data_IF_990518416157
#
_entry.id   IF_990518416157
#
_cell.length_a   1.000
_cell.length_b   1.000
_cell.length_c   1.000
_cell.angle_alpha   90.00
_cell.angle_beta   90.00
_cell.angle_gamma   90.00
#
_symmetry.space_group_name_H-M   'P 1'
#
loop_
_entity.id
_entity.type
_entity.pdbx_description
1 polymer ?
#
# COMPACT_ATOMS: atom_id res chain seq x y z
N UNK A 1 -22.64 7.85 -3.14
CA UNK A 1 -23.90 6.54 -3.27
C UNK A 1 -22.70 5.26 -3.42
N UNK A 2 -23.11 4.34 -2.73
CA UNK A 2 -22.15 3.70 -2.53
C UNK A 2 -22.09 2.46 -3.31
N UNK A 3 -20.53 1.72 -3.22
CA UNK A 3 -20.68 0.11 -3.67
C UNK A 3 -21.74 -0.68 -3.83
N UNK A 4 -22.37 -1.42 -4.70
CA UNK A 4 -22.81 -2.47 -4.33
C UNK A 4 -22.74 -3.55 -4.00
N UNK A 5 -22.08 -3.65 -2.50
CA UNK A 5 -21.96 -4.09 -1.56
C UNK A 5 -23.12 -5.77 -1.38
N UNK A 6 -22.11 -6.85 -1.78
CA UNK A 6 -22.74 -8.30 -1.92
C UNK A 6 -22.20 -8.76 -0.13
N UNK A 7 -23.12 -8.17 0.52
CA UNK A 7 -22.81 -8.50 2.39
C UNK A 7 -23.12 -10.06 2.79
N UNK A 8 -23.40 -10.92 1.91
CA UNK A 8 -23.13 -12.82 1.70
C UNK A 8 -21.81 -13.17 1.83
N UNK A 9 -20.84 -12.20 0.78
CA UNK A 9 -20.13 -13.15 0.51
C UNK A 9 -18.93 -13.33 1.53
N UNK A 10 -18.33 -14.42 1.21
CA UNK A 10 -17.58 -15.20 2.46
C UNK A 10 -15.81 -14.66 1.57
N UNK A 11 -14.70 -15.30 2.30
CA UNK A 11 -13.67 -15.76 2.09
C UNK A 11 -13.43 -16.75 0.49
N UNK A 12 -14.36 -18.11 1.41
CA UNK A 12 -14.18 -19.44 0.73
C UNK A 12 -15.00 -18.96 -0.50
N UNK A 13 -15.80 -18.15 -1.07
CA UNK A 13 -16.52 -18.17 -2.24
C UNK A 13 -15.17 -17.29 -2.77
N UNK A 14 -14.53 -17.21 -2.39
CA UNK A 14 -13.42 -16.77 -3.34
C UNK A 14 -12.09 -17.49 -3.79
N UNK A 15 -12.32 -18.79 -2.88
CA UNK A 15 -10.89 -19.19 -2.96
C UNK A 15 -10.60 -19.56 -4.15
N UNK A 16 -11.50 -20.11 -5.11
CA UNK A 16 -11.19 -20.66 -6.78
C UNK A 16 -10.93 -19.45 -7.30
N UNK A 17 -11.00 -18.42 -7.40
CA UNK A 17 -10.70 -16.81 -8.28
C UNK A 17 -9.52 -16.53 -7.06
N UNK A 18 -9.09 -16.44 -6.22
CA UNK A 18 -7.65 -16.70 -5.53
C UNK A 18 -6.89 -17.35 -6.06
N UNK A 19 -7.06 -18.71 -6.19
CA UNK A 19 -6.42 -20.10 -6.93
C UNK A 19 -5.76 -19.58 -8.08
N UNK A 20 -6.84 -19.22 -9.00
CA UNK A 20 -6.79 -18.90 -10.56
C UNK A 20 -5.79 -17.81 -10.48
N UNK A 21 -5.95 -16.86 -9.66
CA UNK A 21 -5.14 -15.69 -10.00
C UNK A 21 -3.36 -15.93 -9.71
N UNK A 22 -3.22 -16.77 -8.84
CA UNK A 22 -1.44 -17.58 -8.57
C UNK A 22 -1.64 -18.23 -9.96
N UNK A 23 -2.74 -18.75 -10.24
CA UNK A 23 -1.97 -19.92 -11.40
C UNK A 23 -1.86 -18.93 -12.86
N UNK A 24 -2.12 -17.87 -12.73
CA UNK A 24 -2.03 -16.55 -14.08
C UNK A 24 -0.66 -16.45 -13.42
N UNK A 25 -0.01 -15.88 -12.52
CA UNK A 25 0.50 -14.68 -11.48
C UNK A 25 2.03 -15.51 -11.76
N UNK A 26 2.31 -16.64 -11.88
CA UNK A 26 3.38 -17.77 -12.19
C UNK A 26 4.03 -17.40 -13.60
N UNK A 27 3.23 -17.26 -14.46
CA UNK A 27 3.17 -17.11 -15.74
C UNK A 27 3.83 -15.95 -16.04
N UNK A 28 3.60 -14.91 -15.15
CA UNK A 28 3.48 -13.61 -15.61
C UNK A 28 5.06 -13.61 -14.63
N UNK A 29 5.59 -13.85 -13.40
CA UNK A 29 6.63 -13.50 -12.89
C UNK A 29 7.79 -14.20 -13.60
N UNK A 30 7.55 -15.58 -14.32
CA UNK A 30 8.19 -16.35 -15.18
C UNK A 30 8.68 -15.73 -16.64
N UNK A 31 7.96 -14.69 -17.12
CA UNK A 31 7.62 -13.91 -18.44
C UNK A 31 8.52 -12.61 -18.14
N UNK A 32 8.70 -12.20 -16.69
CA UNK A 32 9.08 -10.80 -16.55
C UNK A 32 10.71 -11.44 -16.21
N UNK A 33 11.21 -11.96 -15.42
CA UNK A 33 12.27 -12.90 -14.92
C UNK A 33 13.43 -13.11 -16.26
N UNK A 34 12.30 -13.68 -17.39
CA UNK A 34 13.52 -14.23 -18.70
C UNK A 34 13.50 -13.12 -19.29
N UNK A 35 13.17 -12.33 -19.42
CA UNK A 35 13.09 -10.57 -20.53
C UNK A 35 13.70 -9.48 -19.55
N UNK A 36 13.67 -9.94 -18.55
CA UNK A 36 13.90 -7.97 -17.89
C UNK A 36 15.56 -7.67 -17.66
N UNK A 37 16.06 -6.85 -18.22
CA UNK A 37 17.51 -6.83 -17.63
C UNK A 37 17.60 -5.55 -16.59
N UNK A 38 17.95 -6.22 -15.49
CA UNK A 38 18.29 -5.30 -13.93
C UNK A 38 18.58 -4.00 -14.79
N UNK A 39 19.96 -3.32 -15.55
CA UNK A 39 20.43 -2.61 -15.77
C UNK A 39 19.56 -1.39 -16.53
N UNK A 40 18.09 -2.15 -16.63
CA UNK A 40 17.25 -0.89 -17.20
C UNK A 40 16.46 0.15 -16.17
N UNK A 41 16.47 -0.72 -14.80
CA UNK A 41 16.24 -0.05 -13.58
C UNK A 41 15.11 -1.08 -13.03
N UNK A 42 14.33 -0.66 -11.73
CA UNK A 42 12.78 -1.00 -12.05
C UNK A 42 11.97 -1.06 -13.03
N UNK A 43 11.38 -2.29 -13.02
CA UNK A 43 9.69 -2.45 -13.92
C UNK A 43 8.56 -1.36 -12.91
N UNK A 44 7.76 -0.88 -13.99
CA UNK A 44 7.10 0.32 -12.91
C UNK A 44 5.76 0.02 -13.32
N UNK A 45 5.34 0.31 -15.08
CA UNK A 45 4.25 -0.43 -15.52
C UNK A 45 4.43 -0.94 -16.55
N UNK A 46 3.24 -1.57 -17.69
CA UNK A 46 3.66 -2.23 -19.00
C UNK A 46 3.04 -1.30 -19.96
N UNK A 47 3.76 -1.31 -21.04
CA UNK A 47 3.50 -0.64 -22.09
C UNK A 47 2.87 -1.56 -23.57
N UNK A 48 2.04 -1.75 -24.17
CA UNK A 48 1.75 -2.97 -25.08
C UNK A 48 2.48 -4.49 -23.91
N UNK A 49 1.71 -4.44 -22.99
CA UNK A 49 1.71 -5.33 -22.07
C UNK A 49 3.42 -6.26 -21.27
N UNK A 50 4.48 -5.06 -21.97
CA UNK A 50 5.58 -5.64 -21.68
C UNK A 50 6.04 -4.42 -20.03
N UNK A 51 6.69 -4.73 -19.06
CA UNK A 51 7.36 -3.83 -18.41
C UNK A 51 8.11 -2.96 -18.92
N UNK A 52 7.84 -1.81 -18.36
CA UNK A 52 8.93 -0.61 -18.83
C UNK A 52 9.41 -0.10 -17.31
N UNK A 53 10.29 0.89 -17.27
CA UNK A 53 11.01 1.28 -16.29
C UNK A 53 10.80 3.09 -16.87
N UNK A 54 10.27 3.52 -15.57
CA UNK A 54 9.58 4.99 -15.66
C UNK A 54 9.75 5.36 -14.14
N UNK A 55 10.46 5.83 -13.45
CA UNK A 55 10.19 6.64 -12.44
C UNK A 55 11.12 7.72 -12.03
N UNK A 56 10.27 8.37 -11.32
CA UNK A 56 11.26 9.39 -10.23
C UNK A 56 12.51 8.79 -9.80
N UNK A 57 12.18 7.19 -9.08
CA UNK A 57 12.84 6.74 -8.04
C UNK A 57 12.61 5.37 -8.37
N UNK A 58 14.03 4.34 -7.66
CA UNK A 58 13.54 3.13 -7.58
C UNK A 58 12.65 2.34 -7.02
N UNK A 59 11.39 2.73 -6.51
CA UNK A 59 10.44 2.77 -5.66
C UNK A 59 9.54 1.18 -5.90
N UNK A 60 9.81 0.56 -6.72
CA UNK A 60 8.80 -0.66 -7.05
C UNK A 60 9.58 -1.69 -6.96
N UNK A 61 10.80 -2.02 -6.76
CA UNK A 61 12.25 -2.88 -6.91
C UNK A 61 11.62 -4.39 -6.18
N UNK A 62 11.49 -3.69 -4.69
CA UNK A 62 10.49 -4.82 -3.72
C UNK A 62 9.16 -5.74 -3.83
N UNK A 63 8.27 -5.06 -5.03
CA UNK A 63 7.05 -5.69 -4.77
C UNK A 63 7.65 -6.58 -6.66
N UNK A 64 8.64 -6.14 -7.58
CA UNK A 64 8.91 -6.92 -8.23
C UNK A 64 9.43 -8.32 -7.72
N UNK A 65 10.53 -8.40 -6.78
CA UNK A 65 11.07 -9.74 -5.89
C UNK A 65 10.07 -9.95 -4.78
N UNK A 66 9.11 -9.17 -4.29
CA UNK A 66 8.26 -9.46 -3.18
C UNK A 66 6.82 -10.57 -4.11
N UNK A 67 6.92 -10.35 -5.23
CA UNK A 67 5.43 -10.65 -5.97
C UNK A 67 6.18 -12.75 -5.91
N UNK A 68 7.17 -12.46 -6.31
CA UNK A 68 7.93 -14.00 -5.89
C UNK A 68 7.39 -14.80 -4.57
N UNK A 69 8.11 -13.88 -3.56
CA UNK A 69 7.79 -14.05 -2.05
C UNK A 69 6.80 -14.70 -1.95
N UNK A 70 5.35 -14.18 -2.28
CA UNK A 70 3.86 -14.21 -2.19
C UNK A 70 3.48 -15.16 -3.22
N UNK A 71 3.82 -15.48 -4.36
CA UNK A 71 3.75 -16.72 -4.94
C UNK A 71 4.17 -17.87 -4.52
N UNK A 72 5.51 -18.07 -3.65
CA UNK A 72 5.76 -18.70 -3.38
C UNK A 72 4.78 -19.74 -1.91
N UNK A 73 4.50 -18.29 -1.13
CA UNK A 73 3.34 -18.26 -0.07
C UNK A 73 2.06 -19.09 -0.34
N UNK A 74 1.51 -18.65 -1.58
CA UNK A 74 0.51 -19.36 -1.85
C UNK A 74 0.12 -20.74 -2.50
N UNK A 75 1.02 -21.00 -3.31
CA UNK A 75 1.36 -22.36 -3.78
C UNK A 75 2.35 -23.29 -3.54
N UNK A 76 3.34 -22.89 -2.66
CA UNK A 76 4.67 -23.60 -2.18
C UNK A 76 5.48 -24.20 -3.07
N UNK A 77 5.57 -23.39 -4.64
CA UNK A 77 6.42 -23.89 -5.64
C UNK A 77 7.68 -23.09 -5.53
N UNK A 78 8.69 -23.93 -5.05
CA UNK A 78 10.36 -23.30 -4.60
C UNK A 78 10.95 -22.80 -5.13
N UNK A 79 11.03 -22.43 -7.10
CA UNK A 79 11.49 -21.61 -7.67
C UNK A 79 10.88 -20.29 -7.69
N UNK A 80 9.51 -20.24 -6.95
CA UNK A 80 9.77 -18.79 -6.43
C UNK A 80 10.17 -18.25 -5.20
N UNK A 81 10.48 -18.98 -4.52
CA UNK A 81 11.24 -18.91 -2.98
C UNK A 81 12.88 -18.47 -3.16
N UNK A 82 13.48 -19.31 -4.21
CA UNK A 82 14.36 -19.30 -4.93
C UNK A 82 15.01 -17.89 -5.47
N UNK A 83 14.27 -17.58 -6.81
CA UNK A 83 14.45 -16.60 -7.29
C UNK A 83 13.99 -15.18 -6.35
N UNK A 84 13.28 -15.05 -5.67
CA UNK A 84 12.91 -13.90 -4.44
C UNK A 84 13.80 -13.69 -3.66
N UNK A 85 14.00 -14.87 -2.82
CA UNK A 85 15.49 -14.84 -2.22
C UNK A 85 16.84 -14.08 -2.58
N UNK A 86 17.26 -14.97 -4.27
CA UNK A 86 18.46 -14.47 -4.36
C UNK A 86 18.59 -13.27 -4.87
N UNK A 87 17.03 -12.73 -5.92
CA UNK A 87 17.33 -10.91 -5.97
C UNK A 87 17.61 -10.37 -5.02
N UNK A 88 16.71 -10.80 -3.78
CA UNK A 88 16.96 -9.73 -2.85
C UNK A 88 17.91 -9.67 -2.27
N UNK A 89 19.15 -11.01 -2.18
CA UNK A 89 20.65 -10.35 -1.67
C UNK A 89 21.15 -9.81 -3.18
N UNK A 90 20.96 -9.94 -3.97
CA UNK A 90 21.19 -9.59 -5.27
C UNK A 90 21.60 -8.33 -5.33
N UNK A 91 20.30 -7.80 -5.34
CA UNK A 91 19.83 -6.18 -6.22
C UNK A 91 19.51 -5.14 -4.63
N UNK A 92 18.73 -5.34 -3.80
CA UNK A 92 18.14 -4.52 -2.24
C UNK A 92 18.95 -4.34 -1.98
N UNK A 93 20.38 -4.27 -1.77
CA UNK A 93 21.50 -3.93 -0.68
C UNK A 93 21.40 -1.94 -0.67
N UNK A 94 21.37 -1.54 -1.90
CA UNK A 94 21.42 0.12 -2.50
C UNK A 94 19.86 0.62 -1.37
N UNK A 95 18.95 -0.34 -1.39
CA UNK A 95 17.27 0.21 -1.20
C UNK A 95 17.12 0.36 0.76
N UNK A 96 18.04 -0.96 1.32
CA UNK A 96 18.74 -0.41 2.32
C UNK A 96 19.42 0.50 3.09
N UNK A 97 19.81 1.76 2.09
CA UNK A 97 20.58 2.43 2.94
C UNK A 97 20.18 3.84 1.97
N UNK A 98 18.67 3.59 1.29
CA UNK A 98 18.82 4.74 0.35
C UNK A 98 17.82 6.02 1.27
N UNK A 99 18.77 6.74 1.73
CA UNK A 99 18.72 7.75 2.39
C UNK A 99 17.85 9.18 1.51
N UNK A 100 17.39 9.20 -0.04
CA UNK A 100 16.66 10.31 -0.67
C UNK A 100 15.29 10.03 -0.91
N UNK A 101 15.05 8.60 -0.17
CA UNK A 101 13.49 8.16 -0.67
C UNK A 101 12.61 7.88 0.94
N UNK A 102 11.75 7.69 0.48
CA UNK A 102 10.44 7.38 1.99
C UNK A 102 10.05 6.02 1.73
N UNK A 103 10.58 5.60 0.48
CA UNK A 103 9.12 3.72 -0.17
C UNK A 103 10.45 2.98 0.52
N UNK A 104 11.03 3.09 1.85
CA UNK A 104 11.81 1.68 2.53
C UNK A 104 10.66 0.49 2.69
N UNK A 105 9.96 1.07 3.67
CA UNK A 105 8.66 -0.35 3.35
C UNK A 105 8.32 -0.82 2.02
N UNK A 106 7.64 -0.15 1.36
CA UNK A 106 7.61 -0.98 0.14
C UNK A 106 8.43 -1.62 -1.06
N UNK A 107 9.93 -1.22 -0.18
CA UNK A 107 10.77 -1.85 -0.97
C UNK A 107 11.53 -3.04 -0.06
N UNK A 108 11.78 -3.20 0.95
CA UNK A 108 12.59 -3.35 2.11
C UNK A 108 11.79 -4.93 2.89
N UNK A 109 10.23 -4.42 3.62
CA UNK A 109 9.70 -5.04 4.25
C UNK A 109 8.83 -6.13 2.87
N UNK A 110 8.53 -5.86 1.62
CA UNK A 110 8.23 -6.94 0.77
C UNK A 110 9.04 -7.42 0.14
N UNK A 111 10.34 -7.92 0.82
CA UNK A 111 11.33 -8.63 0.03
C UNK A 111 11.56 -9.36 1.53
N UNK A 112 12.47 -8.33 2.07
CA UNK A 112 13.33 -8.69 3.53
C UNK A 112 11.94 -9.38 4.48
N UNK A 113 11.23 -8.53 4.50
CA UNK A 113 10.35 -8.49 5.64
C UNK A 113 9.97 -10.10 5.11
N UNK A 114 9.10 -10.28 3.69
CA UNK A 114 8.37 -11.45 3.73
C UNK A 114 9.59 -12.76 3.84
N UNK A 115 10.74 -12.80 3.61
CA UNK A 115 11.69 -13.86 3.92
C UNK A 115 11.89 -14.03 4.92
N UNK A 116 12.02 -13.36 6.12
CA UNK A 116 11.52 -12.99 7.61
C UNK A 116 10.64 -13.93 8.41
N UNK A 117 9.25 -13.24 7.45
CA UNK A 117 7.96 -13.76 8.00
C UNK A 117 8.12 -15.52 6.95
N UNK A 118 8.34 -16.16 5.88
CA UNK A 118 8.16 -16.97 5.75
C UNK A 118 9.13 -18.09 6.82
N UNK A 119 10.24 -17.55 7.15
CA UNK A 119 10.86 -18.51 7.81
C UNK A 119 10.62 -18.65 9.07
N UNK A 120 9.94 -17.65 9.98
CA UNK A 120 9.20 -17.43 11.32
C UNK A 120 7.70 -18.63 11.57
N UNK A 121 7.40 -18.27 10.41
CA UNK A 121 5.83 -19.30 10.03
C UNK A 121 6.14 -20.41 9.67
N UNK A 122 7.44 -21.09 9.73
CA UNK A 122 8.00 -22.67 9.31
C UNK A 122 7.85 -22.51 7.72
N UNK A 123 7.37 -21.60 6.73
CA UNK A 123 7.31 -21.95 5.44
C UNK A 123 8.46 -22.30 4.43
N UNK A 124 10.06 -21.96 5.02
CA UNK A 124 11.02 -22.75 5.01
C UNK A 124 11.79 -22.58 6.14
N UNK A 125 12.60 -23.44 6.44
CA UNK A 125 13.49 -24.23 7.04
C UNK A 125 14.42 -22.85 7.74
N UNK A 126 14.68 -22.76 8.95
CA UNK A 126 15.23 -21.81 9.81
C UNK A 126 16.48 -21.68 9.46
N UNK A 127 17.51 -20.34 9.31
CA UNK A 127 18.76 -20.20 8.83
C UNK A 127 19.14 -19.09 9.63
N UNK A 128 19.94 -19.44 10.52
CA UNK A 128 20.72 -17.79 11.75
C UNK A 128 21.05 -17.34 10.49
N UNK A 129 21.86 -17.21 9.69
CA UNK A 129 22.71 -16.54 9.25
C UNK A 129 21.71 -15.57 8.33
N UNK A 130 21.07 -16.55 7.21
CA UNK A 130 19.93 -15.46 6.73
C UNK A 130 19.31 -14.38 7.34
N UNK A 131 18.31 -15.39 8.65
CA UNK A 131 17.75 -14.20 9.51
C UNK A 131 18.17 -12.87 10.40
N UNK A 132 19.76 -13.11 10.57
CA UNK A 132 20.40 -12.12 11.34
C UNK A 132 20.41 -10.76 10.11
N UNK A 133 20.64 -11.43 8.66
CA UNK A 133 20.92 -10.73 8.10
C UNK A 133 19.55 -10.10 7.40
N UNK A 134 18.40 -10.87 7.03
CA UNK A 134 16.97 -10.00 6.78
C UNK A 134 17.04 -8.80 8.07
N UNK A 135 17.47 -9.22 9.51
CA UNK A 135 16.78 -8.46 10.73
C UNK A 135 17.43 -7.30 10.16
N UNK A 136 19.05 -7.39 9.88
CA UNK A 136 19.49 -6.19 10.52
C UNK A 136 19.72 -5.18 9.08
N UNK A 137 19.04 -5.78 7.89
CA UNK A 137 18.68 -5.22 6.41
C UNK A 137 17.10 -4.12 6.90
N UNK A 138 16.61 -5.07 7.77
CA UNK A 138 15.00 -4.60 8.03
C UNK A 138 15.13 -3.42 9.37
N UNK A 139 16.56 -3.35 10.28
CA UNK A 139 16.56 -2.97 11.46
C UNK A 139 16.86 -0.71 10.67
N UNK A 140 18.18 -1.52 10.14
CA UNK A 140 18.51 -0.26 9.06
C UNK A 140 18.16 0.35 8.26
N UNK A 141 17.03 -0.22 7.53
CA UNK A 141 15.83 0.38 6.80
C UNK A 141 15.08 1.31 7.38
N UNK A 142 14.32 0.75 8.55
CA UNK A 142 13.93 1.33 9.55
C UNK A 142 14.40 2.65 9.94
N UNK A 143 15.46 2.35 10.53
CA UNK A 143 16.18 3.79 10.74
C UNK A 143 16.59 4.73 9.91
N UNK A 144 17.16 4.54 8.32
CA UNK A 144 17.43 5.29 7.76
C UNK A 144 16.03 5.97 6.81
N UNK A 145 14.76 5.26 7.13
CA UNK A 145 13.78 6.13 6.76
C UNK A 145 13.38 6.84 7.65
N UNK A 146 13.32 7.08 9.03
CA UNK A 146 13.07 7.44 10.43
C UNK A 146 14.12 8.90 10.24
N UNK A 147 15.29 8.76 9.61
CA UNK A 147 15.91 10.07 9.63
C UNK A 147 15.25 10.76 8.80
N UNK A 148 14.58 10.95 8.12
CA UNK A 148 14.29 11.66 6.82
C UNK A 148 13.01 12.27 7.14
N UNK A 149 13.48 13.15 8.44
CA UNK A 149 12.81 13.82 9.49
C UNK A 149 12.42 15.59 8.96
N UNK A 150 11.68 16.28 9.25
CA UNK A 150 11.03 17.48 9.72
C UNK A 150 10.19 17.48 10.67
N UNK A 151 10.79 18.29 11.41
CA UNK A 151 9.75 19.18 12.45
C UNK A 151 8.91 20.28 12.05
N UNK A 152 7.88 19.85 12.85
CA UNK A 152 6.89 21.09 12.34
C UNK A 152 6.49 22.31 13.89
N UNK A 153 5.89 22.98 13.22
CA UNK A 153 5.89 24.50 14.31
C UNK A 153 4.81 24.00 16.26
N UNK A 154 4.78 22.38 16.09
CA UNK A 154 3.98 22.06 17.44
C UNK A 154 5.17 21.07 18.19
N UNK A 155 6.12 20.65 17.41
CA UNK A 155 6.95 19.98 17.80
C UNK A 155 6.65 18.51 17.61
N UNK A 156 5.84 18.49 16.22
CA UNK A 156 5.41 17.12 16.25
C UNK A 156 6.65 17.18 14.45
N UNK A 157 6.14 15.69 13.69
CA UNK A 157 6.55 16.20 12.84
C UNK A 157 6.54 14.90 11.70
N UNK A 158 7.19 14.47 10.83
CA UNK A 158 6.77 13.87 9.51
C UNK A 158 7.92 13.43 8.91
N UNK A 159 7.97 12.23 8.11
CA UNK A 159 9.07 11.57 7.22
C UNK A 159 8.88 12.42 5.90
N UNK A 160 9.66 12.67 5.56
CA UNK A 160 9.30 14.17 4.46
C UNK A 160 9.33 13.30 2.79
N UNK A 161 9.03 13.26 2.11
CA UNK A 161 8.86 12.36 0.56
C UNK A 161 10.34 12.76 -0.36
N UNK A 162 10.19 12.13 -1.23
CA UNK A 162 11.50 12.51 -2.02
C UNK A 162 11.72 14.11 -2.79
N UNK A 163 10.51 14.77 -2.88
CA UNK A 163 10.45 16.45 -3.17
C UNK A 163 11.13 17.00 -2.18
N UNK A 164 11.49 16.39 -1.14
CA UNK A 164 12.81 17.06 -0.28
C UNK A 164 11.55 17.70 1.30
N UNK A 165 12.32 18.11 2.55
CA UNK A 165 11.80 18.44 3.35
C UNK A 165 10.17 18.92 3.73
N UNK A 166 9.91 20.08 2.54
CA UNK A 166 9.01 20.23 2.57
C UNK A 166 7.47 19.71 2.32
N UNK A 167 7.76 18.49 2.10
CA UNK A 167 6.59 17.79 1.66
C UNK A 167 6.70 16.47 2.60
N UNK A 168 5.25 16.62 2.35
CA UNK A 168 4.23 15.14 3.42
C UNK A 168 3.45 14.67 2.04
N UNK A 169 4.21 13.22 1.96
CA UNK A 169 3.21 12.43 0.87
C UNK A 169 2.05 11.51 1.41
N UNK A 170 0.69 11.81 0.77
CA UNK A 170 -0.19 10.91 1.56
C UNK A 170 0.52 8.69 1.65
N UNK A 171 1.21 8.56 0.81
CA UNK A 171 1.68 7.09 0.48
C UNK A 171 2.38 6.60 1.59
N UNK A 172 3.19 7.46 2.12
CA UNK A 172 4.41 7.57 3.60
C UNK A 172 3.65 7.12 4.77
N UNK A 173 2.31 6.80 4.92
CA UNK A 173 1.56 5.79 5.69
C UNK A 173 1.57 4.43 5.74
N UNK A 174 1.70 4.27 4.04
CA UNK A 174 2.08 2.58 4.22
C UNK A 174 3.31 2.14 4.44
N UNK A 175 4.67 3.63 4.08
CA UNK A 175 5.89 3.44 4.52
C UNK A 175 6.50 3.09 5.91
N UNK A 176 5.38 3.24 6.68
CA UNK A 176 5.53 3.47 7.94
C UNK A 176 6.10 1.75 8.66
N UNK A 177 5.57 0.61 8.00
CA UNK A 177 5.74 -0.67 7.90
C UNK A 177 7.53 -0.66 8.28
N UNK A 178 8.13 -0.09 7.55
CA UNK A 178 9.69 -0.16 7.64
C UNK A 178 9.99 0.45 9.43
N UNK A 179 9.20 1.32 9.86
CA UNK A 179 9.61 2.02 11.38
C UNK A 179 9.08 0.80 11.93
N UNK A 180 7.88 0.68 12.33
CA UNK A 180 7.49 -1.02 12.66
C UNK A 180 8.02 -2.07 12.82
N UNK A 181 8.42 -2.71 11.45
CA UNK A 181 9.21 -3.83 12.10
C UNK A 181 10.28 -3.22 12.78
N UNK A 182 11.22 -2.49 12.38
CA UNK A 182 12.29 -2.45 12.84
C UNK A 182 12.40 -1.98 14.86
N UNK A 183 11.53 -0.97 15.10
CA UNK A 183 10.97 -1.02 16.38
C UNK A 183 10.43 -2.36 17.31
N UNK A 184 9.73 -3.31 16.02
CA UNK A 184 9.75 -4.46 16.97
C UNK A 184 10.81 -5.81 17.26
N UNK A 185 11.93 -5.25 16.33
CA UNK A 185 13.39 -6.01 15.89
C UNK A 185 14.41 -5.15 17.11
N UNK A 186 13.48 -4.16 18.05
CA UNK A 186 14.62 -3.57 19.46
C UNK A 186 15.42 -2.26 18.87
N UNK A 187 15.33 -1.74 17.42
CA UNK A 187 16.18 -0.84 17.22
C UNK A 187 15.90 0.31 17.10
N UNK A 188 16.65 1.33 17.15
CA UNK A 188 16.66 2.66 17.15
C UNK A 188 17.14 3.51 16.32
N UNK A 189 17.19 4.70 15.71
CA UNK A 189 17.61 5.20 15.15
C UNK A 189 18.69 6.24 16.15
N UNK A 190 20.03 5.98 15.73
CA UNK A 190 21.09 6.58 16.50
C UNK A 190 21.65 8.36 15.37
N UNK A 191 21.19 8.78 16.35
CA UNK A 191 21.19 10.62 15.87
C UNK A 191 22.42 11.39 16.40
N UNK A 192 22.96 12.92 16.21
CA UNK A 192 23.83 13.07 16.37
C UNK A 192 23.97 13.08 17.71
N UNK A 193 25.13 12.91 18.62
CA UNK A 193 26.17 13.02 20.10
C UNK A 193 25.58 11.62 20.67
N UNK A 194 25.18 11.17 20.07
CA UNK A 194 24.63 9.67 20.00
C UNK A 194 22.91 9.64 20.95
N UNK A 195 22.36 10.55 20.83
CA UNK A 195 20.97 10.93 20.92
C UNK A 195 20.17 9.93 20.20
N UNK A 196 19.49 8.73 21.22
CA UNK A 196 18.37 7.83 20.88
C UNK A 196 17.18 8.04 20.31
N UNK A 197 16.94 8.15 19.25
CA UNK A 197 15.54 8.25 18.20
C UNK A 197 14.50 7.27 18.30
N UNK A 198 13.41 7.11 19.06
CA UNK A 198 12.74 6.07 18.87
C UNK A 198 12.11 5.95 17.72
N UNK A 199 11.65 4.91 16.72
CA UNK A 199 10.78 4.65 15.77
C UNK A 199 9.58 4.79 15.43
N UNK A 200 8.70 4.49 17.49
CA UNK A 200 7.47 4.20 17.96
C UNK A 200 7.23 5.80 18.06
N UNK A 201 8.12 6.41 18.45
CA UNK A 201 7.86 7.89 18.07
C UNK A 201 7.69 8.43 16.74
N UNK A 202 8.76 8.13 16.46
CA UNK A 202 8.47 8.82 14.63
C UNK A 202 7.28 8.32 13.93
N UNK A 203 7.07 7.30 14.38
CA UNK A 203 5.51 6.48 13.62
C UNK A 203 4.39 7.30 14.48
N UNK A 204 4.41 7.10 15.51
CA UNK A 204 3.08 7.65 15.90
C UNK A 204 3.39 9.17 15.71
N UNK A 205 4.11 10.31 15.42
CA UNK A 205 4.08 11.55 14.99
C UNK A 205 3.46 11.99 13.86
N UNK A 206 4.19 10.73 12.70
CA UNK A 206 3.99 10.99 11.80
C UNK A 206 2.93 10.39 10.62
N UNK A 207 2.10 9.45 11.99
CA UNK A 207 1.24 9.02 11.13
C UNK A 207 -0.27 9.92 11.64
N UNK A 208 0.23 10.74 12.59
CA UNK A 208 -0.70 12.08 13.21
C UNK A 208 -0.86 13.14 12.23
N UNK A 209 0.06 13.62 12.29
CA UNK A 209 0.22 14.59 11.48
C UNK A 209 0.08 14.44 9.68
N UNK A 210 0.24 13.11 9.34
CA UNK A 210 -0.64 12.87 7.94
C UNK A 210 -1.85 12.71 8.40
N UNK A 211 -2.94 12.57 9.15
CA UNK A 211 -4.08 12.22 9.42
C UNK A 211 -4.71 13.75 9.54
N UNK A 212 -4.08 14.37 10.05
CA UNK A 212 -4.16 16.00 10.03
C UNK A 212 -4.39 16.82 9.00
N UNK A 213 -3.28 16.74 8.36
CA UNK A 213 -2.97 17.29 7.40
C UNK A 213 -3.39 16.55 5.82
N UNK A 214 -3.11 15.70 5.80
CA UNK A 214 -3.76 14.54 4.71
C UNK A 214 -5.03 14.40 4.53
N UNK A 215 -5.57 14.64 5.74
CA UNK A 215 -7.10 13.31 5.59
C UNK A 215 -8.00 14.68 5.81
N UNK A 216 -9.14 14.59 4.97
CA UNK A 216 -10.10 15.57 5.37
C UNK A 216 -11.11 15.19 6.31
N UNK A 217 -12.22 15.61 6.98
CA UNK A 217 -12.98 15.33 7.70
C UNK A 217 -14.38 15.87 7.69
N UNK A 218 -15.42 16.92 7.28
CA UNK A 218 -15.96 17.54 6.72
C UNK A 218 -16.43 18.32 8.38
N UNK A 219 -14.99 19.07 9.56
CA UNK A 219 -15.24 19.24 10.71
C UNK A 219 -14.91 20.70 10.12
N UNK A 220 -14.66 21.30 8.90
CA UNK A 220 -15.12 23.20 8.96
C UNK A 220 -13.36 23.61 8.93
N UNK A 221 -12.12 22.77 8.38
CA UNK A 221 -11.02 23.22 7.88
C UNK A 221 -11.04 23.74 6.81
N UNK A 222 -11.57 23.60 6.04
CA UNK A 222 -11.80 25.11 4.92
C UNK A 222 -13.16 24.77 4.13
N UNK A 223 -13.32 25.21 2.81
CA UNK A 223 -14.46 25.47 1.65
C UNK A 223 -14.60 24.03 1.42
N UNK A 224 -13.50 23.36 1.07
CA UNK A 224 -13.32 22.00 0.66
C UNK A 224 -13.23 20.71 1.36
N UNK A 225 -13.56 21.10 2.48
CA UNK A 225 -13.46 19.97 3.77
C UNK A 225 -14.36 18.82 3.75
N UNK A 226 -14.39 18.29 2.36
CA UNK A 226 -15.53 16.76 2.23
C UNK A 226 -14.64 15.29 2.87
N UNK A 227 -15.64 14.96 4.11
CA UNK A 227 -15.06 13.91 4.92
C UNK A 227 -14.38 13.00 3.59
N UNK A 228 -13.18 11.97 4.41
CA UNK A 228 -12.57 11.23 3.93
C UNK A 228 -12.02 11.60 2.69
N UNK A 229 -11.87 12.79 2.25
CA UNK A 229 -11.11 13.22 0.80
C UNK A 229 -9.38 13.08 1.32
N UNK A 230 -8.37 12.50 0.95
CA UNK A 230 -7.48 12.82 1.01
C UNK A 230 -6.70 13.77 0.05
N UNK A 231 -5.39 14.64 0.80
CA UNK A 231 -4.90 15.45 -0.91
C UNK A 231 -3.22 13.91 -0.61
N UNK A 232 -2.84 14.16 -2.39
CA UNK A 232 -1.76 13.67 -2.03
C UNK A 232 -0.48 14.45 -1.88
N UNK A 233 -0.30 15.54 -2.18
CA UNK A 233 0.86 15.87 -0.48
C UNK A 233 0.74 16.87 -0.06
N UNK A 234 1.13 17.18 1.21
CA UNK A 234 0.91 18.64 2.04
C UNK A 234 1.97 19.32 2.12
N UNK A 235 2.24 20.48 1.78
CA UNK A 235 3.38 20.85 1.95
C UNK A 235 3.51 22.51 2.91
N UNK A 236 4.36 22.37 4.00
CA UNK A 236 4.54 23.03 4.75
C UNK A 236 6.03 23.92 4.59
N UNK A 237 6.28 25.31 5.10
CA UNK A 237 7.04 25.99 5.17
C UNK A 237 8.49 25.33 6.31
N UNK A 238 9.91 25.43 5.92
CA UNK A 238 10.98 24.94 7.03
C UNK A 238 11.09 26.12 7.29
N UNK A 239 10.95 27.53 7.12
CA UNK A 239 11.54 28.51 8.35
C UNK A 239 10.18 28.35 9.35
N UNK A 240 9.33 28.13 9.43
CA UNK A 240 8.52 28.53 10.80
C UNK A 240 7.73 26.96 10.96
N UNK A 241 7.47 25.83 10.28
CA UNK A 241 6.96 24.52 10.34
C UNK A 241 5.49 24.52 10.00
N UNK A 242 5.10 26.04 9.44
CA UNK A 242 3.57 25.75 9.41
C UNK A 242 2.92 25.12 7.96
N UNK A 243 2.16 24.22 8.21
CA UNK A 243 1.21 23.79 7.04
C UNK A 243 0.81 24.98 5.86
N UNK A 244 1.00 25.01 4.81
CA UNK A 244 0.50 25.49 3.86
C UNK A 244 -0.65 25.31 2.94
N UNK A 245 -0.83 24.57 2.29
CA UNK A 245 -1.27 23.85 1.34
C UNK A 245 -1.28 22.35 0.87
N UNK A 246 -2.68 21.86 0.12
CA UNK A 246 -2.54 20.59 0.01
C UNK A 246 -1.83 20.74 -1.66
N UNK A 247 -1.07 20.09 -2.10
CA UNK A 247 -0.75 20.21 -3.36
C UNK A 247 -0.95 18.24 -4.02
N UNK A 248 -0.85 18.37 -5.44
CA UNK A 248 -0.79 17.01 -6.00
C UNK A 248 -0.01 16.66 -7.04
N UNK A 249 0.87 15.45 -7.13
CA UNK A 249 1.76 15.68 -8.05
C UNK A 249 0.89 14.23 -9.01
N UNK A 250 0.07 13.45 -9.21
CA UNK A 250 -0.11 12.29 -9.24
C UNK A 250 -1.75 12.19 -10.04
N UNK A 251 -2.29 13.20 -8.60
CA UNK A 251 -3.62 13.45 -9.06
C UNK A 251 -3.77 15.10 -9.77
N UNK A 252 -5.29 15.02 -10.19
CA UNK A 252 -5.77 16.11 -10.91
C UNK A 252 -5.87 17.44 -10.59
N UNK A 253 -5.88 17.32 -8.98
CA UNK A 253 -6.31 18.72 -8.49
C UNK A 253 -5.53 18.31 -6.93
N UNK A 254 -4.74 19.54 -6.03
CA UNK A 254 -5.01 19.52 -5.11
C UNK A 254 -5.98 19.77 -4.22
N UNK A 255 -7.06 19.50 -4.65
CA UNK A 255 -8.17 19.70 -4.76
C UNK A 255 -9.26 18.52 -4.95
N UNK A 256 -8.74 17.63 -5.38
CA UNK A 256 -9.38 16.37 -5.85
C UNK A 256 -9.17 15.26 -4.65
N UNK A 257 -9.42 13.91 -5.11
CA UNK A 257 -8.86 13.17 -4.79
C UNK A 257 -8.18 12.21 -5.66
N UNK A 258 -7.18 11.45 -5.48
CA UNK A 258 -6.36 10.66 -6.42
C UNK A 258 -6.82 9.26 -5.87
N UNK A 259 -6.75 8.85 -6.02
CA UNK A 259 -7.75 7.54 -5.23
C UNK A 259 -6.92 6.26 -5.14
N UNK A 260 -6.08 6.21 -5.64
CA UNK A 260 -4.54 5.82 -5.56
C UNK A 260 -3.87 6.15 -3.99
N UNK A 261 -3.83 7.27 -3.53
CA UNK A 261 -3.64 8.21 -2.52
C UNK A 261 -4.39 7.98 -1.13
N UNK A 262 -5.85 7.76 -1.51
CA UNK A 262 -6.96 7.87 -0.75
C UNK A 262 -6.93 6.09 -0.51
N UNK A 263 -6.34 4.91 -1.18
CA UNK A 263 -6.36 3.75 -0.91
C UNK A 263 -5.23 3.76 0.12
N UNK A 264 -4.08 4.40 -0.18
CA UNK A 264 -2.99 4.24 0.59
C UNK A 264 -3.00 4.28 2.17
N UNK A 265 -3.71 5.46 2.07
CA UNK A 265 -4.38 6.27 3.53
C UNK A 265 -5.34 5.19 3.98
N UNK A 266 -6.54 4.72 3.24
CA UNK A 266 -7.17 3.84 3.76
C UNK A 266 -6.43 2.19 5.16
N UNK A 267 -5.59 1.82 4.02
CA UNK A 267 -4.92 0.83 4.08
C UNK A 267 -3.80 0.92 4.77
N UNK A 268 -3.00 2.18 4.78
CA UNK A 268 -2.09 2.67 5.69
C UNK A 268 -2.57 2.48 7.33
N UNK A 269 -3.50 3.00 7.23
CA UNK A 269 -4.05 3.21 9.12
C UNK A 269 -4.97 2.09 9.78
N UNK A 270 -5.32 1.22 8.31
CA UNK A 270 -6.17 -0.12 8.61
C UNK A 270 -4.45 -0.94 9.37
N UNK A 271 -3.43 -1.58 8.77
CA UNK A 271 -1.71 -1.81 8.74
C UNK A 271 -1.67 -1.33 10.24
N UNK A 272 -1.34 -0.02 10.61
CA UNK A 272 -1.10 0.65 11.42
C UNK A 272 -1.88 0.21 13.00
N UNK A 273 -3.40 -0.10 12.24
CA UNK A 273 -3.96 -0.27 14.01
C UNK A 273 -3.91 -1.29 14.19
N UNK A 274 -4.01 -1.85 12.82
CA UNK A 274 -3.33 -3.71 13.59
C UNK A 274 -1.85 -3.63 14.32
N UNK A 275 -1.04 -2.86 14.09
CA UNK A 275 0.37 -3.00 14.43
C UNK A 275 0.66 -2.17 15.92
N UNK A 276 -0.18 -1.51 16.26
CA UNK A 276 -0.44 -0.78 17.44
C UNK A 276 -1.10 -1.73 18.27
N UNK A 277 -1.89 -2.93 18.09
CA UNK A 277 -2.58 -4.08 18.75
C UNK A 277 -1.18 -4.59 19.24
N UNK A 278 -0.64 -4.73 18.79
CA UNK A 278 0.83 -5.61 19.47
C UNK A 278 1.65 -4.66 20.33
N UNK A 279 1.41 -3.36 20.27
CA UNK A 279 2.70 -2.91 21.19
C UNK A 279 1.96 -2.58 22.82
N UNK A 280 2.25 -2.61 23.54
CA UNK A 280 2.28 -2.71 25.04
C UNK A 280 1.86 -0.61 25.20
N UNK A 281 1.03 -0.85 26.40
CA UNK A 281 0.09 0.95 26.67
C UNK A 281 1.02 1.51 27.56
N UNK A 282 2.28 0.79 28.16
CA UNK A 282 3.43 1.16 28.48
C UNK A 282 4.36 2.26 27.46
N UNK A 283 4.64 1.42 26.46
CA UNK A 283 5.32 1.81 25.55
C UNK A 283 4.73 3.31 24.47
N UNK A 284 3.03 3.05 24.61
CA UNK A 284 2.05 4.05 23.77
C UNK A 284 2.19 5.57 24.69
N UNK A 285 2.18 5.78 26.23
CA UNK A 285 2.24 6.21 26.75
C UNK A 285 2.76 7.44 26.98
N UNK A 286 3.95 7.17 26.46
CA UNK A 286 5.05 8.44 26.39
C UNK A 286 3.93 9.52 25.03
N UNK A 287 3.75 8.94 24.11
CA UNK A 287 3.06 9.28 23.00
C UNK A 287 1.37 9.91 23.14
N UNK A 288 1.33 9.38 24.02
CA UNK A 288 -0.17 10.13 24.04
C UNK A 288 -0.89 9.27 24.88
N UNK A 289 -0.85 7.75 24.80
CA UNK A 289 -1.54 6.52 24.74
C UNK A 289 -2.44 5.95 23.87
N UNK A 290 -2.67 4.83 24.19
CA UNK A 290 -3.58 3.60 23.28
C UNK A 290 -4.53 4.66 22.57
N UNK A 291 -5.46 5.46 23.74
CA UNK A 291 -7.13 5.21 22.90
C UNK A 291 -7.01 6.87 22.24
N UNK A 292 -5.67 7.76 22.83
CA UNK A 292 -5.65 9.16 21.90
C UNK A 292 -5.10 8.42 20.04
N UNK A 293 -4.22 7.69 20.30
CA UNK A 293 -3.58 7.38 19.00
C UNK A 293 -4.41 6.46 18.27
N UNK A 294 -4.96 5.65 18.62
CA UNK A 294 -5.54 4.47 18.27
C UNK A 294 -7.23 5.33 17.39
N UNK A 295 -7.92 6.38 18.22
CA UNK A 295 -9.13 7.47 18.00
C UNK A 295 -8.02 8.56 16.49
N UNK A 296 -7.26 8.91 16.60
CA UNK A 296 -6.84 9.57 15.60
C UNK A 296 -6.49 8.72 14.29
N UNK A 297 -5.99 7.30 14.19
CA UNK A 297 -5.87 6.18 13.23
C UNK A 297 -7.15 6.02 12.84
N UNK A 298 -7.94 5.64 13.71
CA UNK A 298 -9.37 4.88 13.31
C UNK A 298 -10.20 5.88 12.94
N UNK A 299 -10.05 7.51 13.21
CA UNK A 299 -10.80 8.09 12.00
C UNK A 299 -10.24 8.53 11.02
N UNK A 300 -8.79 8.59 10.78
CA UNK A 300 -8.43 8.49 9.58
C UNK A 300 -8.77 7.74 8.62
N UNK A 301 -9.09 6.01 8.91
CA UNK A 301 -9.14 5.20 8.45
C UNK A 301 -10.79 4.88 8.67
N UNK A 302 -11.60 5.29 9.05
CA UNK A 302 -12.92 5.06 8.97
C UNK A 302 -12.85 6.20 7.93
N UNK A 303 -12.94 7.40 8.07
CA UNK A 303 -13.11 8.44 7.28
C UNK A 303 -12.72 7.74 5.21
N UNK A 304 -11.30 7.29 5.05
CA UNK A 304 -11.10 7.00 4.14
C UNK A 304 -11.83 5.48 3.67
N UNK A 305 -12.14 4.89 4.40
CA UNK A 305 -13.17 3.67 3.80
C UNK A 305 -14.64 3.96 3.07
N UNK A 306 -15.18 5.36 4.34
CA UNK A 306 -16.63 5.45 4.22
C UNK A 306 -16.31 6.49 2.67
N UNK A 307 -15.23 7.71 2.40
CA UNK A 307 -15.00 8.50 1.05
C UNK A 307 -14.52 6.90 -0.24
N UNK A 308 -14.64 6.54 0.30
CA UNK A 308 -14.06 4.89 -1.13
C UNK A 308 -15.58 4.19 -1.27
N UNK A 309 -16.19 4.24 -0.33
CA UNK A 309 -17.09 3.06 -0.63
C UNK A 309 -17.95 4.11 -1.27
N UNK A 310 -18.25 5.64 -1.09
CA UNK A 310 -19.48 6.51 -1.79
C UNK A 310 -18.66 7.13 -3.16
N UNK A 311 -17.26 6.71 -3.03
CA UNK A 311 -16.76 7.19 -4.53
C UNK A 311 -16.17 6.19 -5.48
N UNK A 312 -16.64 5.18 -5.79
CA UNK A 312 -16.27 4.09 -6.69
C UNK A 312 -17.44 3.86 -6.68
N UNK A 313 -16.94 3.34 -8.33
CA UNK A 313 -18.24 2.48 -9.05
C UNK A 313 -18.94 1.29 -8.25
N UNK A 314 -20.31 0.84 -9.72
CA UNK A 314 -21.02 0.22 -8.67
C UNK A 314 -20.35 -1.57 -8.20
N UNK A 315 -19.24 -1.79 -8.70
CA UNK A 315 -18.30 -2.79 -9.13
C UNK A 315 -17.06 -2.67 -7.75
N UNK A 316 -16.63 -1.65 -7.46
CA UNK A 316 -15.91 -1.19 -6.53
C UNK A 316 -14.45 -0.82 -6.97
N UNK A 317 -14.57 -0.69 -8.52
CA UNK A 317 -13.16 0.10 -9.02
C UNK A 317 -13.56 1.27 -9.04
N UNK A 318 -12.47 2.02 -8.08
CA UNK A 318 -12.79 4.07 -8.88
C UNK A 318 -12.25 4.54 -9.96
N UNK A 319 -12.76 5.63 -10.67
CA UNK A 319 -11.67 6.40 -11.46
C UNK A 319 -10.38 6.55 -11.06
N UNK A 320 -9.41 6.78 -11.84
CA UNK A 320 -8.41 7.07 -11.31
C UNK A 320 -8.09 8.45 -10.37
N UNK A 321 -9.01 9.76 -10.35
CA UNK A 321 -9.47 10.83 -9.64
C UNK A 321 -10.63 11.15 -9.50
N UNK A 322 -11.09 11.80 -8.43
CA UNK A 322 -12.53 11.53 -7.85
C UNK A 322 -12.90 12.95 -8.92
N UNK A 323 -11.96 14.02 -9.15
CA UNK A 323 -12.44 15.09 -9.93
C UNK A 323 -11.95 15.49 -11.15
N UNK A 324 -11.51 13.96 -11.94
CA UNK A 324 -11.17 13.91 -12.60
C UNK A 324 -11.72 14.83 -13.99
N UNK A 325 -11.56 15.65 -14.86
CA UNK A 325 -11.65 16.69 -15.76
C UNK A 325 -13.20 16.13 -16.54
N UNK A 326 -13.31 14.95 -17.27
CA UNK A 326 -14.53 14.68 -18.23
C UNK A 326 -15.15 12.96 -17.44
N UNK A 327 -15.33 13.69 -16.28
CA UNK A 327 -16.03 12.54 -15.34
C UNK A 327 -17.60 13.10 -15.51
N UNK A 328 -18.03 13.91 -16.02
CA UNK A 328 -19.31 14.48 -16.22
C UNK A 328 -19.79 13.87 -17.28
N UNK A 329 -18.74 13.48 -18.28
CA UNK A 329 -18.97 12.87 -19.73
C UNK A 329 -19.37 11.18 -19.17
N UNK A 330 -19.28 10.31 -17.80
CA UNK A 330 -20.02 9.40 -17.39
C UNK A 330 -21.34 9.46 -17.46
N UNK A 331 -21.68 10.31 -17.27
CA UNK A 331 -23.06 10.32 -16.30
C UNK A 331 -23.02 10.11 -15.01
N UNK A 332 -23.93 8.96 -14.74
CA UNK A 332 -24.25 8.52 -13.44
C UNK A 332 -22.95 7.17 -13.42
N UNK A 333 -21.82 7.23 -13.18
CA UNK A 333 -20.86 6.72 -13.53
C UNK A 333 -20.91 5.55 -11.73
N UNK A 334 -21.32 5.95 -10.80
CA UNK A 334 -21.04 5.18 -9.58
C UNK A 334 -22.13 4.69 -9.22
N UNK A 335 -23.37 4.73 -9.89
CA UNK A 335 -24.33 3.58 -9.90
C UNK A 335 -23.99 2.73 -10.75
N UNK A 336 -23.29 2.44 -11.61
CA UNK A 336 -23.00 1.47 -12.45
C UNK A 336 -21.51 0.80 -12.65
N UNK A 337 -21.56 -0.32 -13.06
CA UNK A 337 -20.09 -1.32 -13.06
C UNK A 337 -19.00 0.10 -13.45
N UNK A 338 -18.12 -0.45 -13.12
CA UNK A 338 -16.77 0.39 -14.25
C UNK A 338 -16.60 0.01 -15.37
N UNK A 339 -16.23 0.84 -16.68
CA UNK A 339 -15.83 0.61 -18.03
C UNK A 339 -14.52 0.99 -17.97
N UNK A 340 -13.83 0.42 -18.48
CA UNK A 340 -12.44 0.61 -17.97
C UNK A 340 -11.78 0.58 -19.39
N UNK A 341 -12.89 1.06 -20.57
CA UNK A 341 -12.43 0.67 -21.88
C UNK A 341 -13.56 2.33 -22.41
N UNK A 342 -14.18 2.90 -20.98
CA UNK A 342 -14.74 4.47 -21.58
C UNK A 342 -14.00 5.08 -22.71
N UNK A 343 -14.45 6.49 -22.78
CA UNK A 343 -13.62 7.74 -23.72
C UNK A 343 -13.16 8.34 -22.79
N UNK A 344 -13.37 8.19 -21.60
CA UNK A 344 -13.34 9.81 -20.83
C UNK A 344 -12.42 9.69 -19.95
N UNK A 345 -12.37 8.73 -19.23
CA UNK A 345 -11.43 9.02 -17.80
C UNK A 345 -11.16 6.95 -17.30
N UNK A 346 -9.80 7.00 -17.40
CA UNK A 346 -9.39 5.97 -17.05
C UNK A 346 -10.16 5.49 -15.47
N UNK A 347 -10.31 4.20 -15.12
CA UNK A 347 -10.19 3.51 -14.08
C UNK A 347 -9.22 3.26 -13.44
N UNK A 348 -8.76 3.14 -12.21
CA UNK A 348 -7.53 2.83 -11.40
C UNK A 348 -7.79 1.65 -10.46
N UNK A 349 -7.67 0.61 -10.92
CA UNK A 349 -7.50 -1.24 -10.33
C UNK A 349 -6.52 -1.50 -9.68
N UNK A 350 -5.30 -0.41 -9.83
CA UNK A 350 -3.97 -0.51 -8.39
C UNK A 350 -5.13 -0.19 -7.05
N UNK A 351 -5.46 0.97 -7.42
CA UNK A 351 -6.22 1.41 -6.17
C UNK A 351 -7.40 0.58 -5.35
N UNK A 352 -7.89 -0.17 -5.98
CA UNK A 352 -8.80 -1.12 -5.98
C UNK A 352 -8.46 -2.11 -5.11
N UNK A 353 -7.35 -2.49 -5.71
CA UNK A 353 -6.60 -3.88 -4.72
C UNK A 353 -5.77 -3.40 -3.81
N UNK A 354 -5.56 -2.18 -3.58
CA UNK A 354 -5.04 -1.43 -1.77
C UNK A 354 -6.30 -1.14 -1.20
N UNK A 355 -7.34 -0.77 -1.89
CA UNK A 355 -8.31 -0.46 -1.10
C UNK A 355 -8.83 -1.46 -0.47
N UNK A 356 -9.15 -2.54 -1.13
CA UNK A 356 -9.90 -3.80 -0.81
C UNK A 356 -9.39 -4.68 0.48
N UNK A 357 -7.49 -4.57 0.74
CA UNK A 357 -6.78 -5.40 1.45
C UNK A 357 -7.16 -4.13 2.63
N UNK A 358 -7.15 -2.87 2.68
CA UNK A 358 -7.38 -1.64 3.63
C UNK A 358 -9.37 -1.77 4.37
N UNK A 359 -9.94 -2.19 3.41
CA UNK A 359 -11.19 -2.68 3.64
C UNK A 359 -11.47 -4.34 4.72
N UNK A 360 -10.84 -5.12 4.13
CA UNK A 360 -10.62 -6.08 5.12
C UNK A 360 -10.21 -6.21 6.25
N UNK A 361 -8.79 -5.45 6.43
CA UNK A 361 -7.65 -5.25 7.52
C UNK A 361 -8.60 -4.48 8.54
N UNK A 362 -9.46 -3.63 8.09
CA UNK A 362 -9.84 -2.25 9.38
C UNK A 362 -11.68 -3.28 9.59
N UNK A 363 -12.24 -4.19 8.60
CA UNK A 363 -13.40 -4.35 8.90
C UNK A 363 -13.18 -5.71 9.92
N UNK A 364 -11.84 -6.65 9.75
CA UNK A 364 -11.51 -7.65 10.77
C UNK A 364 -10.93 -6.82 12.39
N UNK A 365 -9.95 -5.72 12.22
CA UNK A 365 -9.50 -4.77 13.94
C UNK A 365 -11.16 -4.58 14.01
N UNK A 366 -11.83 -3.85 13.45
CA UNK A 366 -13.53 -3.58 13.87
C UNK A 366 -14.27 -4.16 14.43
N UNK A 367 -13.94 -5.78 13.48
CA UNK A 367 -15.02 -6.96 14.24
C UNK A 367 -13.89 -7.62 15.69
N UNK A 368 -12.72 -7.43 16.07
CA UNK A 368 -12.41 -7.82 16.89
C UNK A 368 -12.55 -7.36 18.10
N UNK A 369 -13.41 -5.89 18.09
CA UNK A 369 -13.47 -4.70 18.75
C UNK A 369 -15.67 -4.30 19.28
N UNK A 370 -15.82 -5.43 17.65
CA UNK A 370 -17.59 -5.85 18.18
C UNK A 370 -17.95 -4.47 17.15
N UNK A 371 -17.21 -3.55 16.84
CA UNK A 371 -18.01 -2.54 15.86
C UNK A 371 -19.17 -2.91 14.86
N UNK A 372 -20.22 -2.15 14.43
CA UNK A 372 -21.00 -2.52 13.89
C UNK A 372 -20.48 -2.58 12.20
N UNK A 373 -19.57 -1.41 12.16
CA UNK A 373 -19.35 -1.16 10.60
C UNK A 373 -17.98 -2.45 10.04
N UNK A 374 -18.02 -3.40 10.88
CA UNK A 374 -16.96 -4.21 10.49
C UNK A 374 -17.26 -5.37 9.32
N UNK A 375 -18.54 -5.65 8.86
CA UNK A 375 -19.30 -6.23 8.58
C UNK A 375 -19.36 -5.82 6.96
N UNK A 376 -19.58 -4.40 6.93
CA UNK A 376 -20.02 -3.35 6.00
C UNK A 376 -18.79 -3.49 5.28
N UNK A 377 -17.30 -3.39 5.91
CA UNK A 377 -16.32 -2.33 5.27
C UNK A 377 -15.52 -3.59 4.85
N UNK A 378 -15.47 -5.25 5.37
CA UNK A 378 -15.47 -6.44 5.26
C UNK A 378 -15.98 -7.15 3.63
N UNK A 379 -17.00 -7.13 3.67
CA UNK A 379 -18.39 -7.17 2.72
C UNK A 379 -18.13 -6.33 1.49
N UNK A 380 -17.32 -5.28 1.43
CA UNK A 380 -17.20 -4.19 0.44
C UNK A 380 -15.80 -4.26 -0.25
N UNK A 381 -14.79 -4.80 0.84
CA UNK A 381 -13.40 -5.29 0.63
C UNK A 381 -13.33 -7.02 -0.28
N UNK A 382 -14.29 -7.71 0.26
CA UNK A 382 -14.27 -8.90 -0.80
C UNK A 382 -15.53 -8.37 -2.19
N UNK A 383 -16.29 -7.56 -2.19
CA UNK A 383 -17.34 -7.52 -3.40
C UNK A 383 -15.93 -6.76 -4.16
N UNK A 384 -15.34 -5.94 -3.56
CA UNK A 384 -14.28 -5.36 -4.87
C UNK A 384 -13.32 -6.43 -5.49
N UNK A 385 -12.63 -7.41 -4.36
CA UNK A 385 -11.79 -8.61 -5.11
C UNK A 385 -12.44 -9.40 -5.76
N UNK A 386 -13.47 -9.56 -5.50
CA UNK A 386 -14.39 -10.48 -6.96
C UNK A 386 -14.04 -10.30 -8.37
N UNK A 387 -14.88 -8.50 -8.39
CA UNK A 387 -14.32 -7.89 -9.63
C UNK A 387 -13.31 -8.27 -9.92
N UNK A 388 -12.44 -7.53 -8.81
CA UNK A 388 -10.59 -7.63 -9.66
C UNK A 388 -10.12 -8.85 -10.01
N UNK A 389 -10.88 -10.23 -9.52
CA UNK A 389 -10.25 -11.13 -9.73
C UNK A 389 -11.31 -12.08 -11.21
N UNK A 390 -12.08 -11.32 -11.88
CA UNK A 390 -12.47 -11.60 -12.66
C UNK A 390 -11.74 -11.37 -14.23
N UNK A 391 -12.07 -11.63 -15.18
CA UNK A 391 -11.39 -11.59 -16.62
C UNK A 391 -11.53 -10.30 -17.46
N UNK A 392 -12.34 -9.58 -16.30
CA UNK A 392 -12.48 -8.06 -16.92
C UNK A 392 -11.06 -7.15 -16.11
N UNK A 393 -10.50 -7.63 -15.05
CA UNK A 393 -9.00 -7.10 -14.56
C UNK A 393 -8.15 -8.17 -14.43
N UNK A 394 -8.37 -9.19 -14.68
CA UNK A 394 -6.88 -10.41 -14.40
C UNK A 394 -6.87 -10.33 -16.16
N UNK A 395 -5.34 -10.46 -16.18
CA UNK A 395 -4.79 -10.65 -17.71
C UNK A 395 -4.65 -11.92 -17.46
N UNK A 396 -5.28 -12.46 -18.59
CA UNK A 396 -5.28 -14.18 -19.13
C UNK A 396 -4.19 -14.17 -20.14
N UNK A 397 -4.51 -12.89 -21.01
CA UNK A 397 -3.19 -13.14 -22.47
C UNK A 397 -1.44 -13.57 -21.90
N UNK A 398 -1.41 -14.82 -22.51
CA UNK A 398 -0.08 -15.70 -21.93
C UNK A 398 1.48 -13.96 -22.65
N UNK A 399 1.20 -13.36 -23.50
CA UNK A 399 2.32 -12.29 -23.99
C UNK A 399 2.36 -11.23 -23.11
N UNK A 400 1.00 -10.53 -22.41
CA UNK A 400 1.14 -9.91 -21.32
C UNK A 400 1.71 -10.33 -20.21
N UNK A 401 2.98 -9.50 -19.39
CA UNK A 401 3.55 -9.68 -18.11
C UNK A 401 3.08 -9.02 -16.90
N UNK A 402 2.10 -8.22 -16.77
CA UNK A 402 1.26 -8.14 -15.55
C UNK A 402 -0.24 -8.77 -15.43
N UNK A 403 -0.01 -9.05 -14.23
CA UNK A 403 -0.91 -9.68 -13.91
C UNK A 403 -2.77 -8.89 -13.59
N UNK A 404 -2.38 -7.75 -13.57
CA UNK A 404 -3.73 -7.10 -12.83
C UNK A 404 -3.31 -5.73 -14.25
N UNK A 405 -4.97 -5.52 -14.81
CA UNK A 405 -5.34 -4.65 -15.96
C UNK A 405 -5.68 -3.38 -15.06
N UNK A 406 -5.70 -2.48 -16.27
CA UNK A 406 -6.13 -0.94 -16.04
C UNK A 406 -5.74 -0.21 -14.35
N UNK A 407 -4.40 -0.37 -14.34
CA UNK A 407 -3.45 0.57 -13.93
C UNK A 407 -3.08 1.74 -14.04
N UNK A 408 -3.21 2.85 -13.39
CA UNK A 408 -2.80 4.06 -14.28
C UNK A 408 -1.63 4.65 -13.45
N UNK A 409 -0.48 4.67 -13.78
CA UNK A 409 0.72 5.42 -12.98
C UNK A 409 0.67 6.96 -12.80
N UNK A 410 0.59 7.52 -13.87
CA UNK A 410 1.20 9.26 -13.50
C UNK A 410 0.28 9.62 -14.50
N UNK A 411 -0.71 10.07 -15.00
CA UNK A 411 -2.15 10.35 -15.33
C UNK A 411 -1.52 12.06 -16.15
N UNK A 412 -1.37 12.75 -14.94
CA UNK A 412 -1.16 14.25 -16.01
C UNK A 412 0.11 14.40 -16.47
N UNK A 413 1.13 13.31 -16.43
CA UNK A 413 2.03 13.62 -17.02
C UNK A 413 2.07 12.82 -18.33
N UNK A 414 1.26 12.11 -18.34
CA UNK A 414 0.86 11.35 -19.77
C UNK A 414 2.12 10.07 -20.05
N UNK A 415 2.51 9.36 -18.99
CA UNK A 415 3.25 8.65 -18.89
C UNK A 415 2.92 7.17 -18.50
N UNK A 416 1.14 6.97 -18.85
CA UNK A 416 0.41 5.93 -19.23
C UNK A 416 -0.02 5.59 -20.65
N UNK A 417 0.73 4.40 -20.83
CA UNK A 417 -0.02 4.31 -22.21
C UNK A 417 -0.86 4.03 -23.21
N UNK A 418 -1.31 4.83 -24.13
CA UNK A 418 -2.78 4.79 -24.55
C UNK A 418 -2.48 4.22 -25.92
N UNK A 419 -3.26 3.29 -25.95
CA UNK A 419 -3.67 2.31 -27.23
C UNK A 419 -3.76 2.72 -28.46
N UNK A 420 -4.01 2.48 -29.60
CA UNK A 420 -4.32 2.73 -30.83
C UNK A 420 -5.69 2.33 -30.76
N UNK A 421 -6.45 3.51 -31.15
CA UNK A 421 -7.75 3.67 -31.35
C UNK A 421 -8.30 4.06 -29.22
N UNK A 422 -7.47 3.61 -28.82
CA UNK A 422 -8.07 4.54 -27.16
C UNK A 422 -8.00 5.65 -27.30
N UNK A 423 -8.70 6.16 -26.27
CA UNK A 423 -8.71 7.98 -25.88
C UNK A 423 -8.02 7.87 -24.34
N UNK A 424 -8.31 6.66 -23.80
CA UNK A 424 -7.75 6.91 -22.38
C UNK A 424 -6.53 5.64 -22.14
N UNK A 425 -5.92 5.48 -21.37
CA UNK A 425 -5.29 4.19 -20.83
C UNK A 425 -5.87 3.11 -20.17
N UNK A 426 -5.38 2.28 -21.07
CA UNK A 426 -6.25 0.61 -20.40
C UNK A 426 -5.35 -0.40 -20.96
N UNK A 427 -5.73 -1.48 -19.96
CA UNK A 427 -5.56 -2.59 -20.33
C UNK A 427 -3.92 -3.34 -20.12
N UNK A 428 -3.23 -2.18 -19.55
CA UNK A 428 -1.88 -2.13 -18.67
C UNK A 428 -1.94 -2.49 -17.52
N UNK A 429 -0.93 -2.46 -16.92
CA UNK A 429 -0.42 -3.37 -15.82
C UNK A 429 0.87 -2.35 -14.56
N UNK A 430 0.71 -2.73 -13.32
CA UNK A 430 1.74 -1.53 -12.29
C UNK A 430 2.06 -2.54 -11.57
N UNK A 431 3.49 -2.42 -11.53
CA UNK A 431 3.92 -3.44 -10.34
C UNK A 431 3.55 -3.69 -8.69
N UNK A 432 3.35 -2.42 -8.44
CA UNK A 432 2.55 -1.93 -7.10
C UNK A 432 0.89 -3.00 -7.37
N UNK A 433 0.09 -2.92 -8.15
CA UNK A 433 -1.06 -3.47 -8.79
C UNK A 433 -0.72 -4.79 -8.67
N UNK A 434 -0.28 -5.34 -9.57
CA UNK A 434 0.42 -6.83 -9.39
C UNK A 434 0.44 -7.49 -8.15
N UNK A 435 1.58 -6.78 -7.31
CA UNK A 435 1.72 -6.79 -5.95
C UNK A 435 0.76 -7.13 -4.89
N UNK A 436 -0.04 -6.03 -4.93
CA UNK A 436 -0.98 -5.78 -4.24
C UNK A 436 -2.16 -6.64 -4.33
N UNK A 437 -2.43 -7.18 -5.67
CA UNK A 437 -3.31 -8.08 -6.20
C UNK A 437 -3.20 -9.27 -5.63
N UNK A 438 -1.53 -9.89 -5.58
CA UNK A 438 -1.39 -11.16 -4.95
C UNK A 438 -1.15 -10.94 -3.17
N UNK A 439 -1.20 -9.94 -2.80
CA UNK A 439 -1.10 -9.85 -1.39
C UNK A 439 -2.49 -9.80 -0.69
N UNK A 440 -3.80 -9.04 -1.60
CA UNK A 440 -5.24 -9.36 -1.57
C UNK A 440 -5.59 -10.68 -1.65
N UNK A 441 -5.14 -11.55 -2.54
CA UNK A 441 -5.59 -12.53 -3.03
C UNK A 441 -5.08 -13.84 -2.04
N UNK A 442 -3.71 -13.62 -1.12
CA UNK A 442 -3.15 -14.25 -0.41
C UNK A 442 -4.29 -14.32 0.87
N UNK A 443 -4.23 -12.91 1.20
CA UNK A 443 -4.95 -12.92 2.84
C UNK A 443 -6.71 -13.15 2.59
N UNK A 444 -7.22 -13.03 1.56
CA UNK A 444 -8.23 -13.90 1.48
C UNK A 444 -8.00 -15.47 1.32
N UNK A 445 -6.81 -16.05 0.19
CA UNK A 445 -7.04 -17.40 0.56
C UNK A 445 -6.56 -18.17 1.76
N UNK A 446 -5.75 -17.64 2.12
CA UNK A 446 -5.37 -17.59 4.16
C UNK A 446 -6.63 -17.80 5.01
N UNK A 447 -7.40 -16.91 4.59
CA UNK A 447 -8.87 -16.74 5.78
C UNK A 447 -9.75 -17.98 5.03
N UNK A 448 -9.68 -18.18 4.32
CA UNK A 448 -10.57 -19.36 3.08
C UNK A 448 -10.00 -20.69 3.83
N UNK A 449 -8.95 -20.98 4.10
CA UNK A 449 -7.52 -22.55 4.70
C UNK A 449 -7.86 -22.17 5.73
N UNK A 450 -8.22 -20.96 6.67
CA UNK A 450 -8.36 -21.15 7.84
C UNK A 450 -6.73 -21.30 8.50
N UNK A 451 -5.72 -20.65 7.52
CA UNK A 451 -4.78 -20.16 7.58
C UNK A 451 -3.84 -18.85 8.48
N UNK A 452 -2.86 -18.94 9.43
CA UNK A 452 -2.51 -17.50 10.24
C UNK A 452 -2.82 -16.61 9.22
N UNK A 453 -3.53 -15.58 9.94
CA UNK A 453 -3.54 -14.11 9.26
C UNK A 453 -2.62 -13.08 9.18
N UNK A 454 -2.64 -12.91 7.54
CA UNK A 454 -1.39 -12.43 6.85
C UNK A 454 -1.19 -11.13 7.80
N UNK A 455 -0.13 -10.53 8.24
CA UNK A 455 0.24 -9.21 8.56
C UNK A 455 1.90 -9.19 8.22
N UNK A 456 2.61 -8.01 7.79
CA UNK A 456 3.74 -7.88 8.15
C UNK A 456 4.77 -7.62 9.41
N UNK A 457 4.11 -8.00 10.44
CA UNK A 457 4.38 -8.06 11.86
C UNK A 457 4.22 -9.18 12.45
N UNK A 458 3.52 -10.30 12.03
CA UNK A 458 3.09 -11.30 13.52
C UNK A 458 4.16 -12.25 13.56
N UNK A 459 4.72 -12.26 12.60
CA UNK A 459 6.15 -13.15 13.25
C UNK A 459 7.22 -12.27 14.43
N UNK A 460 6.83 -11.09 15.10
CA UNK A 460 8.20 -10.72 15.85
C UNK A 460 6.86 -10.74 17.25
N UNK A 461 5.94 -10.99 17.52
CA UNK A 461 5.08 -10.81 18.74
C UNK A 461 5.65 -11.42 19.82
N UNK A 462 6.12 -12.71 19.79
CA UNK A 462 6.47 -13.37 21.05
C UNK A 462 8.09 -13.27 21.11
N UNK A 463 9.02 -12.31 20.40
CA UNK A 463 10.08 -12.00 20.82
C UNK A 463 10.77 -11.04 22.04
N UNK A 464 11.61 -11.84 22.74
CA UNK A 464 11.80 -10.75 23.97
C UNK A 464 13.03 -9.73 23.34
N UNK A 465 12.61 -8.44 23.37
CA UNK A 465 12.78 -7.13 22.91
C UNK A 465 14.39 -6.92 23.76
N UNK A 466 15.38 -6.93 23.06
CA UNK A 466 16.74 -6.56 23.95
C UNK A 466 16.81 -5.11 24.58
#
# INVERSE_FOLDING_TARGET
>A
MAIKIDQKLRAQDLQRASERLFELSAAKIRSIEKSWNPRDGTPVFTVKGKYTSCGWTEWTQGFQFGSALLQFDATGEREFLELGRKKTVELMASHVSHIGVHDHGFNNVSTYGNLARLMAEGKVDENPREREFYELALKVSGAVQAARWTEIFNGSGYIYSFNGPHSLFIDTIRSLRSLAVAHQLGHTLMGERDKRISLLERLVQHATTTAEFGVYYGEGRDSYDVRGRTAHESVFNLNDGNYRCPNSQQGYSPFSTWTRGLAWALCGYAEELEFLSTISDGELKPHGGREKIEQVFLKAATATADFYIENSCADGVPMWDTGAPNLWQLGDYLNKPSDPHNDFEPVDSSAAAIAAQGLIRLGNFLGARKDRRAATYRAAGLTVSKTLFSDKYLSTDAKHQGLLLHSVYHRPNGWDYIARGQKIPNSESSMWGDYHARELALLILREARQEPYLTFFSWLKDRPRA
#
